data_IF_435619753532
#
_entry.id   IF_435619753532
#
_cell.length_a   1.000
_cell.length_b   1.000
_cell.length_c   1.000
_cell.angle_alpha   90.00
_cell.angle_beta   90.00
_cell.angle_gamma   90.00
#
_symmetry.space_group_name_H-M   'P 1'
#
loop_
_entity.id
_entity.type
_entity.pdbx_description
1 polymer ?
#
# COMPACT_ATOMS: atom_id res chain seq x y z
N UNK A 1 -6.24 -14.84 -21.56
CA UNK A 1 -4.86 -14.09 -19.91
C UNK A 1 -4.51 -12.84 -21.03
N UNK A 2 -4.25 -12.86 -21.96
CA UNK A 2 -4.05 -11.32 -22.61
C UNK A 2 -4.92 -10.34 -22.31
N UNK A 3 -6.21 -10.34 -22.74
CA UNK A 3 -7.27 -9.69 -23.15
C UNK A 3 -7.61 -9.26 -21.51
N UNK A 4 -7.62 -9.96 -20.45
CA UNK A 4 -7.60 -9.57 -18.83
C UNK A 4 -6.51 -8.41 -18.46
N UNK A 5 -5.61 -9.13 -18.67
CA UNK A 5 -4.12 -7.97 -18.63
C UNK A 5 -4.48 -6.45 -19.27
N UNK A 6 -5.12 -6.67 -20.29
CA UNK A 6 -5.66 -5.50 -20.99
C UNK A 6 -6.67 -4.83 -20.44
N UNK A 7 -7.73 -5.50 -20.41
CA UNK A 7 -8.95 -4.46 -19.41
C UNK A 7 -8.26 -4.08 -17.86
N UNK A 8 -7.51 -4.89 -17.27
CA UNK A 8 -7.18 -4.09 -16.25
C UNK A 8 -5.95 -3.16 -16.18
N UNK A 9 -5.02 -2.69 -17.01
CA UNK A 9 -4.19 -1.96 -17.61
C UNK A 9 -5.51 -0.58 -17.70
N UNK A 10 -6.35 -0.66 -18.38
CA UNK A 10 -7.46 0.40 -18.92
C UNK A 10 -7.50 0.76 -17.52
N UNK A 11 -8.38 -0.55 -16.86
CA UNK A 11 -9.36 0.11 -15.50
C UNK A 11 -8.58 0.95 -14.42
N UNK A 12 -6.64 0.50 -14.57
CA UNK A 12 -6.19 1.14 -13.54
C UNK A 12 -5.75 2.52 -14.24
N UNK A 13 -5.30 2.65 -15.47
CA UNK A 13 -5.56 4.61 -16.00
C UNK A 13 -6.73 4.86 -15.69
N UNK A 14 -7.89 4.52 -15.85
CA UNK A 14 -9.30 5.36 -15.24
C UNK A 14 -9.16 5.72 -13.83
N UNK A 15 -8.76 4.47 -13.36
CA UNK A 15 -8.83 4.78 -11.76
C UNK A 15 -7.38 6.22 -11.20
N UNK A 16 -6.21 5.90 -11.94
CA UNK A 16 -5.88 6.58 -11.42
C UNK A 16 -6.31 8.11 -12.04
N UNK A 17 -6.43 8.14 -13.55
CA UNK A 17 -7.17 9.47 -13.64
C UNK A 17 -8.01 9.66 -12.55
N UNK A 18 -8.93 9.18 -11.97
CA UNK A 18 -9.81 9.94 -10.79
C UNK A 18 -9.16 9.98 -9.64
N UNK A 19 -8.20 9.17 -9.40
CA UNK A 19 -6.70 9.75 -8.20
C UNK A 19 -7.09 10.97 -8.29
N UNK A 20 -6.17 11.49 -9.49
CA UNK A 20 -5.19 12.74 -9.80
C UNK A 20 -6.47 13.29 -9.96
N UNK A 21 -7.32 13.73 -10.50
CA UNK A 21 -8.50 14.24 -10.27
C UNK A 21 -9.13 14.93 -8.75
N UNK A 22 -9.02 14.20 -7.63
CA UNK A 22 -9.13 14.26 -6.40
C UNK A 22 -7.99 15.32 -6.27
N UNK A 23 -6.74 15.32 -6.32
CA UNK A 23 -5.75 16.12 -6.10
C UNK A 23 -6.41 17.54 -5.53
N UNK A 24 -6.95 18.31 -6.45
CA UNK A 24 -7.27 19.68 -7.25
C UNK A 24 -8.11 20.03 -5.72
N UNK A 25 -9.14 19.52 -5.46
CA UNK A 25 -9.71 20.05 -4.17
C UNK A 25 -9.69 20.11 -2.70
N UNK A 26 -8.53 18.92 -2.64
CA UNK A 26 -7.63 18.50 -1.17
C UNK A 26 -6.45 18.69 -0.97
N UNK A 27 -5.85 19.83 -2.20
CA UNK A 27 -4.71 20.58 -2.15
C UNK A 27 -4.46 21.15 -0.57
N UNK A 28 -5.16 22.29 -0.67
CA UNK A 28 -4.90 22.93 1.22
C UNK A 28 -4.98 21.90 2.38
N UNK A 29 -5.64 20.24 2.12
CA UNK A 29 -5.63 19.40 3.06
C UNK A 29 -4.48 18.73 3.20
N UNK A 30 -3.92 18.31 1.76
CA UNK A 30 -2.26 17.95 1.42
C UNK A 30 -1.29 18.59 2.45
N UNK A 31 -1.57 19.99 2.11
CA UNK A 31 -0.06 20.71 2.43
C UNK A 31 -0.04 21.07 3.65
N UNK A 32 -1.29 20.82 4.73
CA UNK A 32 -1.74 21.11 5.93
C UNK A 32 -1.39 19.96 6.36
N UNK A 33 -1.28 18.54 6.31
CA UNK A 33 -1.13 17.68 7.21
C UNK A 33 0.26 16.90 6.30
N UNK A 34 0.52 17.72 5.59
CA UNK A 34 2.20 17.28 5.17
C UNK A 34 2.85 16.03 6.02
N UNK A 35 3.29 16.65 7.26
CA UNK A 35 4.33 15.70 8.24
C UNK A 35 3.63 14.39 8.20
N UNK A 36 1.64 14.47 8.85
CA UNK A 36 1.24 13.31 9.39
C UNK A 36 1.24 12.42 7.76
N UNK A 37 1.28 13.03 6.63
CA UNK A 37 1.56 12.35 5.33
C UNK A 37 2.60 11.61 5.38
N UNK A 38 3.77 12.18 5.44
CA UNK A 38 5.06 11.47 5.77
C UNK A 38 5.45 10.64 6.52
N UNK A 39 4.82 10.88 7.76
CA UNK A 39 5.05 9.75 9.11
C UNK A 39 4.35 8.51 8.69
N UNK A 40 2.68 8.77 7.83
CA UNK A 40 2.13 8.10 7.61
C UNK A 40 2.66 7.22 6.38
N UNK A 41 2.91 7.58 5.00
CA UNK A 41 4.12 6.92 3.87
C UNK A 41 5.16 6.31 4.55
N UNK A 42 5.69 6.47 5.19
CA UNK A 42 7.23 5.94 6.34
C UNK A 42 6.70 5.06 6.50
N UNK A 43 5.51 5.13 7.70
CA UNK A 43 4.55 3.72 8.60
C UNK A 43 4.32 2.61 6.98
N UNK A 44 4.00 2.80 5.85
CA UNK A 44 3.39 1.97 5.35
C UNK A 44 5.01 1.13 4.56
N UNK A 45 5.53 2.05 4.35
CA UNK A 45 7.09 1.31 3.23
C UNK A 45 7.78 1.08 4.52
N UNK A 46 8.02 1.45 5.67
CA UNK A 46 8.67 0.83 6.75
C UNK A 46 8.61 -0.32 7.36
N UNK A 47 7.04 -0.74 7.49
CA UNK A 47 6.66 -2.02 7.90
C UNK A 47 6.85 -3.14 6.54
N UNK A 48 6.21 -2.83 5.19
CA UNK A 48 6.60 -4.40 4.11
C UNK A 48 7.79 -3.89 4.08
N UNK A 49 8.96 -3.37 4.40
CA UNK A 49 10.24 -3.57 4.51
C UNK A 49 10.89 -4.27 5.48
N UNK A 50 10.24 -4.06 6.78
CA UNK A 50 11.40 -4.26 7.84
C UNK A 50 10.37 -5.56 8.47
N UNK A 51 9.14 -6.16 7.86
CA UNK A 51 8.28 -7.22 8.14
C UNK A 51 8.45 -7.89 6.39
N UNK A 52 7.56 -7.66 5.52
CA UNK A 52 7.60 -7.89 4.51
C UNK A 52 8.78 -8.16 3.94
N UNK A 53 9.67 -7.91 3.54
CA UNK A 53 11.01 -8.54 2.44
C UNK A 53 11.60 -9.55 3.48
N UNK A 54 11.88 -9.33 4.30
CA UNK A 54 12.28 -11.00 4.99
C UNK A 54 11.27 -12.03 4.44
N UNK A 55 10.28 -12.11 5.13
CA UNK A 55 9.33 -12.71 5.08
C UNK A 55 9.02 -13.38 3.39
N UNK A 56 8.95 -12.31 2.46
CA UNK A 56 9.46 -12.76 0.92
C UNK A 56 10.03 -13.24 0.51
N UNK A 57 11.49 -12.76 0.74
CA UNK A 57 13.09 -13.99 0.51
C UNK A 57 12.93 -15.19 1.77
N UNK A 58 12.16 -15.09 2.72
CA UNK A 58 11.76 -15.95 3.12
C UNK A 58 11.38 -17.85 2.34
N UNK A 59 10.21 -17.01 1.91
CA UNK A 59 9.40 -18.05 1.07
C UNK A 59 9.59 -18.06 -0.77
N UNK A 60 11.00 -17.58 -0.89
CA UNK A 60 11.95 -17.87 -1.91
C UNK A 60 11.73 -17.15 -3.25
N UNK A 61 11.06 -15.43 -2.61
CA UNK A 61 10.55 -14.46 -3.57
C UNK A 61 12.04 -14.09 -4.23
N UNK A 62 11.95 -13.82 -5.43
CA UNK A 62 13.35 -13.29 -5.75
C UNK A 62 13.37 -11.98 -6.17
N UNK A 63 13.08 -11.08 -7.41
CA UNK A 63 12.92 -9.70 -8.02
C UNK A 63 11.53 -9.51 -7.40
N UNK A 64 10.79 -10.56 -7.82
CA UNK A 64 8.86 -10.42 -7.05
C UNK A 64 9.37 -9.54 -5.74
N UNK A 65 10.00 -9.96 -5.15
CA UNK A 65 10.44 -9.49 -3.60
C UNK A 65 10.16 -7.83 -3.64
N UNK A 66 11.04 -7.17 -4.64
CA UNK A 66 10.85 -5.73 -5.00
C UNK A 66 8.94 -5.32 -5.17
N UNK A 67 9.06 -5.78 -6.34
CA UNK A 67 7.22 -5.50 -6.40
C UNK A 67 6.31 -5.88 -5.56
N UNK A 68 6.85 -6.93 -4.90
CA UNK A 68 5.40 -7.50 -3.46
C UNK A 68 5.61 -6.18 -2.35
N UNK A 69 6.91 -5.77 -2.20
CA UNK A 69 7.28 -5.27 -0.79
C UNK A 69 7.44 -3.88 -0.74
N UNK A 70 7.56 -3.23 -1.78
CA UNK A 70 8.01 -2.00 -1.97
C UNK A 70 7.41 -1.03 -1.20
N UNK A 71 6.43 -1.22 -1.03
CA UNK A 71 4.93 -0.43 -0.43
C UNK A 71 4.14 -1.42 -0.29
N UNK A 72 2.90 -0.98 0.43
CA UNK A 72 1.41 -1.29 0.54
C UNK A 72 0.83 -1.69 -1.34
N UNK A 73 0.89 -2.84 -1.46
CA UNK A 73 0.80 -3.15 -3.35
C UNK A 73 -0.87 -2.84 -3.28
N UNK A 74 -1.01 -1.25 -3.63
CA UNK A 74 -1.74 -0.70 -4.37
C UNK A 74 -2.25 -0.39 -6.06
N UNK A 75 -3.27 0.09 -6.16
CA UNK A 75 -3.60 0.30 -7.68
C UNK A 75 -2.62 1.68 -8.28
N UNK A 76 -2.06 2.50 -7.55
CA UNK A 76 -1.24 3.47 -8.09
C UNK A 76 0.20 2.54 -7.39
N UNK A 77 0.17 1.85 -6.90
CA UNK A 77 1.89 0.85 -7.08
C UNK A 77 2.43 -0.24 -7.99
N UNK A 78 0.85 -0.47 -8.16
CA UNK A 78 0.80 -1.52 -9.78
C UNK A 78 1.25 -0.56 -10.99
N UNK A 79 0.10 0.46 -10.97
CA UNK A 79 0.32 1.23 -12.59
C UNK A 79 2.24 1.56 -12.22
N UNK A 80 2.75 2.14 -11.56
CA UNK A 80 4.04 2.43 -10.70
C UNK A 80 5.16 1.30 -11.46
N UNK A 81 5.02 -0.21 -11.19
CA UNK A 81 5.61 -1.39 -11.16
C UNK A 81 5.59 -1.66 -12.85
N UNK A 82 4.11 -1.58 -13.39
CA UNK A 82 3.87 -1.90 -14.59
C UNK A 82 4.74 -1.17 -15.39
N UNK A 83 4.77 0.43 -15.42
CA UNK A 83 5.37 1.72 -16.45
C UNK A 83 7.09 1.05 -16.07
N UNK A 84 7.33 0.89 -15.07
CA UNK A 84 9.00 0.69 -15.04
C UNK A 84 9.11 -0.63 -15.60
N UNK A 85 8.82 -1.40 -14.61
CA UNK A 85 9.19 -2.95 -15.13
C UNK A 85 8.51 -3.72 -15.85
N UNK A 86 7.43 -3.24 -16.67
CA UNK A 86 6.52 -3.76 -17.38
C UNK A 86 5.35 -5.01 -16.99
N UNK A 87 4.61 -5.43 -17.54
CA UNK A 87 3.49 -6.39 -16.62
C UNK A 87 3.85 -7.66 -16.56
N UNK A 88 5.05 -8.38 -17.08
CA UNK A 88 4.93 -9.61 -17.33
C UNK A 88 6.38 -9.88 -16.84
N UNK A 89 7.19 -8.68 -16.08
CA UNK A 89 8.28 -9.11 -15.48
C UNK A 89 8.40 -9.46 -14.30
N UNK A 90 9.03 -10.03 -13.33
CA UNK A 90 9.44 -10.91 -12.20
C UNK A 90 8.91 -9.45 -11.05
N UNK A 91 9.33 -8.24 -11.47
CA UNK A 91 8.73 -7.22 -10.20
C UNK A 91 7.11 -7.09 -10.50
N UNK A 92 6.91 -7.32 -12.00
CA UNK A 92 5.23 -7.45 -12.46
C UNK A 92 4.44 -8.04 -11.94
N UNK A 93 4.72 -9.62 -11.94
CA UNK A 93 4.22 -10.67 -11.53
C UNK A 93 4.31 -10.27 -9.62
N UNK A 94 4.98 -9.86 -8.88
CA UNK A 94 5.26 -9.69 -7.43
C UNK A 94 3.86 -8.39 -6.88
N UNK A 95 3.91 -7.54 -7.64
CA UNK A 95 3.06 -6.64 -7.11
C UNK A 95 1.68 -7.10 -7.82
N UNK A 96 1.37 -8.13 -9.19
CA UNK A 96 -0.06 -7.83 -8.69
C UNK A 96 -0.53 -9.10 -8.51
N UNK A 97 0.67 -10.05 -7.64
CA UNK A 97 0.39 -11.41 -6.99
C UNK A 97 -0.04 -10.59 -5.35
N UNK A 98 0.00 -9.98 -5.03
CA UNK A 98 0.07 -8.69 -3.68
C UNK A 98 -1.00 -7.93 -4.01
N UNK A 99 -1.33 -7.11 -5.18
CA UNK A 99 -2.55 -6.95 -5.27
C UNK A 99 -3.75 -7.54 -5.19
N UNK A 100 -3.88 -8.82 -5.89
CA UNK A 100 -4.84 -9.42 -5.48
C UNK A 100 -5.36 -10.37 -4.91
N UNK A 101 -4.22 -10.90 -4.03
CA UNK A 101 -4.11 -12.01 -2.59
C UNK A 101 -4.29 -10.54 -1.78
N UNK A 102 -3.75 -9.09 -1.97
CA UNK A 102 -4.47 -8.01 -0.44
C UNK A 102 -5.81 -8.04 -1.07
N UNK A 103 -6.10 -7.51 -2.17
CA UNK A 103 -7.69 -7.15 -2.42
C UNK A 103 -8.66 -8.01 -1.76
N UNK A 104 -8.48 -9.57 -1.61
CA UNK A 104 -9.01 -10.46 -1.47
C UNK A 104 -8.85 -10.77 0.14
N UNK A 105 -7.75 -11.22 1.03
CA UNK A 105 -7.79 -11.36 2.18
C UNK A 105 -7.53 -10.13 2.93
N UNK A 106 -7.38 -8.96 2.57
CA UNK A 106 -6.81 -7.71 3.23
C UNK A 106 -7.52 -7.09 4.00
N UNK A 107 -8.35 -7.37 3.02
CA UNK A 107 -9.88 -6.33 4.03
C UNK A 107 -10.65 -7.66 4.93
N UNK A 108 -10.18 -8.82 4.88
CA UNK A 108 -10.43 -9.62 5.92
C UNK A 108 -9.68 -9.23 6.97
N UNK A 109 -8.32 -9.29 7.02
CA UNK A 109 -6.91 -9.27 7.64
C UNK A 109 -8.02 -7.80 8.72
N UNK A 110 -7.32 -6.73 8.08
CA UNK A 110 -7.43 -5.24 8.39
C UNK A 110 -8.57 -5.04 9.13
N UNK A 111 -9.79 -5.41 9.05
CA UNK A 111 -10.81 -5.84 9.71
C UNK A 111 -10.96 -6.62 11.24
N UNK A 112 -10.34 -7.38 11.33
CA UNK A 112 -10.16 -8.14 12.50
C UNK A 112 -8.69 -7.38 13.25
N UNK A 113 -7.53 -7.24 12.67
CA UNK A 113 -6.84 -6.33 13.15
C UNK A 113 -6.94 -4.90 13.98
N UNK A 114 -7.63 -4.07 13.03
CA UNK A 114 -8.31 -2.71 13.70
C UNK A 114 -9.12 -2.69 14.55
N UNK A 115 -9.95 -4.04 14.46
CA UNK A 115 -10.81 -4.30 15.86
C UNK A 115 -10.09 -5.11 17.23
N UNK A 116 -9.15 -5.74 17.27
CA UNK A 116 -8.44 -5.73 18.01
C UNK A 116 -7.61 -5.08 18.51
N UNK A 117 -6.77 -4.04 17.85
CA UNK A 117 -6.69 -3.12 18.57
C UNK A 117 -7.06 -1.93 19.09
N UNK A 118 -8.11 -1.32 18.38
CA UNK A 118 -9.37 -0.44 18.67
C UNK A 118 -9.77 -1.10 20.34
N UNK A 119 -9.49 -2.15 20.34
CA UNK A 119 -10.38 -2.76 22.12
C UNK A 119 -8.90 -2.48 22.72
N UNK A 120 -7.90 -2.85 22.49
CA UNK A 120 -6.66 -2.64 23.44
C UNK A 120 -6.84 -0.88 24.43
N UNK A 121 -7.29 -0.03 23.54
CA UNK A 121 -7.61 0.91 24.39
C UNK A 121 -6.22 2.26 24.41
N UNK A 122 -5.12 1.73 23.51
CA UNK A 122 -4.05 2.20 23.74
C UNK A 122 -3.91 3.65 22.47
N UNK A 123 -4.63 3.58 21.87
CA UNK A 123 -4.46 4.52 21.18
C UNK A 123 -5.89 5.52 20.90
N UNK A 124 -6.35 6.85 20.30
CA UNK A 124 -7.55 7.43 20.12
C UNK A 124 -7.93 7.30 19.13
N UNK A 125 -9.06 7.25 19.23
CA UNK A 125 -10.23 6.43 18.03
C UNK A 125 -9.94 7.26 16.63
N UNK A 126 -9.87 8.74 16.54
CA UNK A 126 -9.44 9.36 15.49
C UNK A 126 -8.11 8.91 15.11
N UNK A 127 -6.92 8.54 15.68
CA UNK A 127 -5.73 8.22 15.72
C UNK A 127 -5.62 6.79 14.63
N UNK A 128 -6.61 5.79 15.43
CA UNK A 128 -6.95 4.75 14.18
C UNK A 128 -7.83 4.63 12.87
N UNK A 129 -8.44 5.61 12.99
CA UNK A 129 -8.98 6.04 11.73
C UNK A 129 -8.09 6.65 10.43
N UNK A 130 -7.08 7.34 11.17
CA UNK A 130 -5.92 8.01 10.62
C UNK A 130 -5.03 6.43 9.81
N UNK A 131 -4.85 5.56 10.49
CA UNK A 131 -4.45 4.53 10.23
C UNK A 131 -5.00 3.46 9.50
N UNK A 132 -6.54 3.61 9.28
CA UNK A 132 -7.41 2.24 8.04
C UNK A 132 -7.26 3.32 6.80
N UNK A 133 -6.60 4.38 6.51
CA UNK A 133 -6.19 5.05 5.77
C UNK A 133 -5.49 4.61 5.01
N UNK A 134 -5.05 3.25 4.31
CA UNK A 134 -4.38 2.89 3.58
C UNK A 134 -4.15 2.60 2.04
N UNK A 135 -4.78 3.96 1.47
CA UNK A 135 -5.19 3.58 -0.04
C UNK A 135 -5.93 2.77 -0.56
N UNK A 136 -6.92 2.07 -0.09
CA UNK A 136 -7.47 1.12 -0.63
C UNK A 136 -9.28 1.55 -0.24
N UNK A 137 -9.99 1.65 -0.76
CA UNK A 137 -11.61 1.82 -0.24
C UNK A 137 -11.97 0.68 -0.04
N UNK A 138 -11.91 -0.25 -0.01
CA UNK A 138 -12.65 -2.14 0.29
C UNK A 138 -11.69 -1.96 1.93
N UNK A 139 -10.54 -2.02 1.87
CA UNK A 139 -9.96 -2.30 2.97
C UNK A 139 -9.88 -1.04 4.31
N UNK A 140 -10.12 0.32 4.05
CA UNK A 140 -10.15 1.43 4.80
C UNK A 140 -11.55 1.05 5.51
N UNK A 141 -12.66 0.55 4.13
CA UNK A 141 -14.29 0.50 5.00
C UNK A 141 -14.18 -0.65 5.91
N UNK A 142 -13.60 -1.29 5.75
CA UNK A 142 -13.35 -2.83 6.88
C UNK A 142 -13.04 -2.35 8.02
N UNK A 143 -11.84 -1.73 7.89
CA UNK A 143 -10.81 -1.18 8.98
C UNK A 143 -12.02 -0.13 9.90
N UNK A 144 -12.06 1.16 9.52
CA UNK A 144 -13.43 2.04 9.65
C UNK A 144 -14.24 1.09 10.59
N UNK A 145 -15.30 0.45 9.76
CA UNK A 145 -16.35 -0.25 10.76
C UNK A 145 -15.68 -0.90 11.78
N UNK A 146 -14.63 -1.32 11.57
CA UNK A 146 -14.57 -2.54 12.52
C UNK A 146 -14.10 -1.71 14.18
N UNK A 147 -13.43 -0.06 13.85
CA UNK A 147 -13.00 0.70 14.52
C UNK A 147 -14.23 1.09 14.67
N UNK A 148 -15.29 1.56 14.33
CA UNK A 148 -16.65 2.14 14.40
C UNK A 148 -17.43 1.08 15.58
N UNK A 149 -17.66 0.29 15.37
CA UNK A 149 -18.18 -1.11 15.99
C UNK A 149 -17.16 -1.07 17.90
N UNK A 150 -16.20 -0.49 17.96
CA UNK A 150 -15.87 -0.10 19.38
C UNK A 150 -15.65 1.42 20.08
N UNK A 151 -16.12 1.88 19.23
CA UNK A 151 -16.08 3.42 19.60
C UNK A 151 -17.39 3.99 18.58
N UNK A 152 -18.47 3.82 19.36
CA UNK A 152 -19.54 4.56 18.23
C UNK A 152 -19.83 5.85 18.38
N UNK A 153 -19.07 6.38 19.21
CA UNK A 153 -19.47 7.56 19.67
C UNK A 153 -18.73 8.72 19.16
N UNK A 154 -17.63 8.24 18.16
CA UNK A 154 -16.73 8.89 17.10
C UNK A 154 -17.12 8.49 15.91
N UNK A 155 -18.23 8.23 15.78
CA UNK A 155 -18.40 7.77 13.79
C UNK A 155 -18.05 8.61 12.82
N UNK A 156 -18.64 10.03 13.30
CA UNK A 156 -18.27 10.89 12.45
C UNK A 156 -17.03 11.20 11.97
N UNK A 157 -16.21 11.38 13.03
CA UNK A 157 -14.77 11.77 12.95
C UNK A 157 -14.53 10.91 12.72
N UNK A 158 -14.35 9.37 12.64
CA UNK A 158 -14.08 8.10 12.34
C UNK A 158 -14.20 7.68 10.62
N UNK A 159 -14.68 8.35 10.60
CA UNK A 159 -15.43 8.31 8.95
C UNK A 159 -14.48 9.27 8.05
N UNK A 160 -14.96 10.51 8.69
CA UNK A 160 -14.29 11.55 8.07
C UNK A 160 -12.55 11.44 8.37
N UNK A 161 -11.94 10.76 8.98
CA UNK A 161 -10.65 11.01 8.66
C UNK A 161 -10.04 9.77 8.38
N UNK A 162 -10.77 8.93 8.28
CA UNK A 162 -10.13 7.36 7.34
C UNK A 162 -10.26 7.81 5.78
N UNK A 163 -11.22 8.72 5.62
CA UNK A 163 -11.48 8.86 4.25
C UNK A 163 -10.62 9.74 3.49
N UNK A 164 -10.19 11.06 4.81
CA UNK A 164 -9.56 11.83 4.22
C UNK A 164 -7.93 10.88 4.35
N UNK A 165 -7.62 10.59 5.28
CA UNK A 165 -6.31 9.82 4.88
C UNK A 165 -6.13 8.96 4.07
N UNK A 166 -7.44 8.43 3.39
CA UNK A 166 -7.29 7.37 2.18
C UNK A 166 -6.87 8.23 1.18
N UNK A 167 -7.76 9.20 0.85
CA UNK A 167 -7.39 9.86 0.02
C UNK A 167 -6.13 10.43 -0.40
N UNK A 168 -5.78 11.00 0.81
CA UNK A 168 -4.22 11.52 0.97
C UNK A 168 -2.90 10.48 0.41
N UNK A 169 -3.40 9.42 1.21
CA UNK A 169 -2.45 8.26 0.74
C UNK A 169 -2.55 7.95 -1.05
N UNK A 170 -3.22 7.68 -1.10
CA UNK A 170 -3.49 7.47 -2.87
C UNK A 170 -3.36 8.24 -3.66
N UNK A 171 -2.93 9.58 -2.98
CA UNK A 171 -2.06 10.61 -4.22
C UNK A 171 -0.89 11.09 -3.56
N UNK A 172 -0.57 11.19 -2.02
CA UNK A 172 1.09 11.57 -1.66
C UNK A 172 1.65 9.76 -1.84
N UNK A 173 1.09 8.89 -1.69
CA UNK A 173 1.99 7.65 -1.83
C UNK A 173 2.37 7.83 -3.35
N UNK A 174 1.88 7.62 -3.99
CA UNK A 174 1.96 7.68 -5.62
C UNK A 174 3.52 8.08 -5.86
N UNK A 175 3.82 9.43 -5.24
CA UNK A 175 5.03 9.94 -5.40
C UNK A 175 6.63 9.49 -4.39
N UNK A 176 5.79 9.33 -3.46
CA UNK A 176 6.57 8.51 -2.50
C UNK A 176 7.20 7.26 -2.70
N UNK A 177 6.17 6.74 -3.07
CA UNK A 177 6.30 4.74 -3.71
C UNK A 177 7.62 5.15 -5.14
N UNK A 178 7.43 6.03 -5.68
CA UNK A 178 8.26 6.39 -6.99
C UNK A 178 9.29 7.03 -6.64
N UNK A 179 10.11 7.72 -5.79
CA UNK A 179 10.94 8.61 -5.43
C UNK A 179 11.66 8.11 -3.88
N UNK A 180 10.85 7.32 -3.17
CA UNK A 180 11.59 7.37 -1.81
C UNK A 180 11.54 5.46 -2.06
N UNK A 181 10.52 5.13 -1.94
CA UNK A 181 10.38 3.72 -1.37
C UNK A 181 10.50 2.75 -2.56
N UNK A 182 10.42 2.78 -3.96
CA UNK A 182 10.87 1.80 -4.48
C UNK A 182 12.81 2.05 -4.89
N UNK A 183 13.27 3.57 -4.83
CA UNK A 183 14.73 3.41 -5.37
C UNK A 183 15.70 2.88 -3.45
N UNK A 184 14.68 2.81 -2.68
CA UNK A 184 15.27 2.40 -1.39
C UNK A 184 15.37 0.81 -1.39
N UNK A 185 14.17 0.39 -2.13
CA UNK A 185 13.91 -1.25 -1.65
C UNK A 185 14.74 -1.81 -2.86
N UNK A 186 14.93 -1.31 -4.36
CA UNK A 186 15.93 -2.30 -4.96
C UNK A 186 17.14 -1.95 -4.25
N UNK A 187 17.90 -1.17 -3.79
CA UNK A 187 19.01 -0.98 -3.04
C UNK A 187 18.88 -1.99 -1.87
N UNK A 188 18.12 -1.97 -1.25
CA UNK A 188 17.85 -3.30 0.20
C UNK A 188 18.29 -4.55 -0.34
N UNK A 189 17.12 -4.90 -1.24
CA UNK A 189 17.12 -6.27 -1.81
C UNK A 189 18.21 -6.29 -2.72
N UNK A 190 19.46 -5.92 -3.45
CA UNK A 190 20.69 -6.23 -4.02
C UNK A 190 21.51 -5.95 -2.56
N UNK A 191 21.02 -5.57 -1.51
CA UNK A 191 21.97 -5.79 -0.01
C UNK A 191 21.99 -6.98 0.23
N UNK A 192 20.70 -7.36 0.48
CA UNK A 192 20.26 -8.81 0.65
C UNK A 192 20.42 -10.20 0.08
N UNK A 193 20.59 -9.67 -1.44
CA UNK A 193 20.61 -10.71 -2.24
C UNK A 193 22.17 -10.76 -2.45
N UNK A 194 23.00 -10.43 -2.32
CA UNK A 194 24.03 -10.71 -2.00
C UNK A 194 24.59 -11.56 -0.56
N UNK A 195 24.03 -10.84 0.40
CA UNK A 195 24.22 -11.58 1.41
C UNK A 195 23.77 -12.71 1.63
N UNK A 196 22.63 -13.24 1.07
CA UNK A 196 21.92 -14.43 1.21
C UNK A 196 22.75 -15.38 -0.06
N UNK A 197 23.46 -15.01 -0.80
CA UNK A 197 24.22 -15.70 -1.85
C UNK A 197 23.29 -16.56 -3.04
N UNK A 198 22.16 -15.59 -3.44
CA UNK A 198 21.19 -15.84 -4.30
C UNK A 198 21.67 -15.85 -5.42
N UNK A 199 22.84 -15.66 -6.32
CA UNK A 199 23.33 -15.41 -7.07
C UNK A 199 23.73 -16.80 -7.91
N UNK A 200 23.28 -17.82 -7.54
CA UNK A 200 22.84 -19.00 -8.51
C UNK A 200 21.29 -18.84 -9.44
N UNK A 201 21.62 -18.22 -10.64
CA UNK A 201 21.05 -18.49 -11.55
C UNK A 201 20.65 -17.37 -12.16
N UNK A 202 21.10 -15.75 -12.47
CA UNK A 202 20.18 -14.97 -12.92
C UNK A 202 21.59 -14.24 -13.93
N UNK A 203 22.51 -14.97 -14.59
CA UNK A 203 23.17 -14.79 -15.73
C UNK A 203 22.96 -16.20 -16.54
N UNK A 204 21.49 -15.94 -17.69
CA UNK A 204 21.70 -16.54 -18.82
C UNK A 204 19.93 -15.96 -19.48
#
# INVERSE_FOLDING_TARGET
>A
MVAATDYLNILIMLLMTKIGLGIGPNLHIIMNSGWALILQELGHFFATIVLGLPIALLVGMRREAIGACYSIDREANVAIIIDRYGFHSTEGRGVMGMYICGTLFGAMWISVLAGMIAQLGWFHPIALAMGAGIGSASMMAAATGSIIAVHPEFEREIMAMSGAANLLTSVVGVYFSLFVSLPIMERLYGFCARVLRHESEEVR
#
